data_IF_216890554164
#
_entry.id   IF_216890554164
#
_cell.length_a   1.000
_cell.length_b   1.000
_cell.length_c   1.000
_cell.angle_alpha   90.00
_cell.angle_beta   90.00
_cell.angle_gamma   90.00
#
_symmetry.space_group_name_H-M   'P 1'
#
loop_
_entity.id
_entity.type
_entity.pdbx_description
1 polymer ?
#
# COMPACT_ATOMS: atom_id res chain seq x y z
N UNK A 1 0.78 -0.01 -4.65
CA UNK A 1 2.67 0.64 -4.75
C UNK A 1 3.49 1.08 -5.71
N UNK A 2 3.78 -0.24 -6.32
CA UNK A 2 4.67 -0.19 -7.90
C UNK A 2 4.39 1.21 -8.54
N UNK A 3 3.20 1.85 -9.24
CA UNK A 3 3.04 2.77 -9.63
C UNK A 3 3.00 4.07 -9.66
N UNK A 4 2.90 4.16 -8.21
CA UNK A 4 3.21 5.77 -6.99
C UNK A 4 4.83 5.92 -7.08
N UNK A 5 5.34 4.66 -6.55
CA UNK A 5 6.93 4.99 -5.82
C UNK A 5 7.52 5.05 -7.69
N UNK A 6 7.39 3.98 -8.17
CA UNK A 6 7.69 4.22 -10.16
C UNK A 6 7.48 5.62 -10.77
N UNK A 7 6.57 6.57 -10.78
CA UNK A 7 5.98 7.60 -10.78
C UNK A 7 7.53 8.66 -9.82
N UNK A 8 7.45 8.62 -8.69
CA UNK A 8 8.26 9.07 -7.97
C UNK A 8 9.49 9.39 -8.73
N UNK A 9 10.55 7.80 -8.67
CA UNK A 9 11.82 7.78 -9.07
C UNK A 9 11.68 8.32 -10.55
N UNK A 10 10.93 8.14 -11.41
CA UNK A 10 11.12 9.32 -12.93
C UNK A 10 11.03 10.77 -12.40
N UNK A 11 10.28 11.27 -11.70
CA UNK A 11 10.55 12.55 -11.63
C UNK A 11 11.61 12.64 -10.66
N UNK A 12 12.19 12.34 -10.13
CA UNK A 12 13.14 12.34 -9.31
C UNK A 12 14.90 12.49 -10.31
N UNK A 13 14.82 11.61 -10.87
CA UNK A 13 15.69 11.15 -12.24
C UNK A 13 15.28 12.49 -13.19
N UNK A 14 13.99 12.92 -13.42
CA UNK A 14 13.77 14.41 -14.27
C UNK A 14 14.90 15.56 -13.71
N UNK A 15 14.80 15.24 -12.49
CA UNK A 15 14.72 16.82 -11.56
C UNK A 15 16.32 16.56 -11.57
N UNK A 16 16.71 15.24 -11.06
CA UNK A 16 18.28 15.29 -11.50
C UNK A 16 18.92 15.57 -12.95
N UNK A 17 18.42 15.18 -13.75
CA UNK A 17 18.59 15.64 -15.32
C UNK A 17 19.00 17.01 -15.37
N UNK A 18 17.74 17.39 -14.91
CA UNK A 18 17.31 19.18 -15.38
C UNK A 18 18.78 20.25 -14.57
N UNK A 19 18.86 19.23 -13.35
CA UNK A 19 19.97 20.18 -12.19
C UNK A 19 20.99 19.91 -13.44
N UNK A 20 21.63 18.71 -13.95
CA UNK A 20 23.05 18.58 -14.48
C UNK A 20 23.17 19.89 -15.65
N UNK A 21 21.89 19.83 -16.67
CA UNK A 21 22.25 20.77 -17.31
C UNK A 21 22.36 22.36 -17.16
N UNK A 22 21.63 22.82 -15.85
CA UNK A 22 21.66 24.33 -15.29
C UNK A 22 22.92 24.23 -14.95
N UNK A 23 23.95 25.37 -15.96
CA UNK A 23 25.27 25.54 -15.65
C UNK A 23 25.42 26.78 -14.66
N UNK A 24 24.08 27.35 -14.60
CA UNK A 24 23.84 28.43 -13.68
C UNK A 24 23.74 27.81 -11.94
N UNK A 25 23.94 26.87 -12.02
CA UNK A 25 22.88 26.99 -10.69
C UNK A 25 24.19 26.98 -9.79
N UNK A 26 23.51 27.48 -8.44
CA UNK A 26 24.47 27.33 -7.37
C UNK A 26 23.68 27.14 -5.67
N UNK A 27 24.47 26.27 -4.94
CA UNK A 27 23.03 25.88 -3.50
C UNK A 27 22.28 26.24 -3.54
N UNK A 28 23.03 27.71 -3.20
CA UNK A 28 22.42 29.15 -2.40
C UNK A 28 21.18 29.71 -2.99
N UNK A 29 21.21 29.83 -4.27
CA UNK A 29 19.59 29.91 -5.11
C UNK A 29 18.41 28.82 -4.73
N UNK A 30 18.54 27.76 -4.26
CA UNK A 30 17.67 26.88 -3.69
C UNK A 30 17.02 27.57 -2.50
N UNK A 31 17.71 28.18 -1.63
CA UNK A 31 16.99 28.67 -0.79
C UNK A 31 16.61 30.47 -0.66
N UNK A 32 16.62 30.57 -2.14
CA UNK A 32 15.96 31.61 -2.46
C UNK A 32 14.41 31.32 -1.87
N UNK A 33 13.63 32.62 -1.96
CA UNK A 33 12.28 32.64 -1.54
C UNK A 33 11.20 31.62 -2.94
N UNK A 34 11.49 32.02 -3.52
CA UNK A 34 10.52 31.36 -4.79
C UNK A 34 11.01 29.69 -4.80
N UNK A 35 12.55 29.53 -5.49
CA UNK A 35 12.45 27.80 -5.46
C UNK A 35 12.84 27.18 -4.44
N UNK A 36 12.77 27.89 -2.80
CA UNK A 36 12.26 27.24 -1.77
C UNK A 36 11.25 26.72 -1.41
N UNK A 37 10.00 27.81 -1.72
CA UNK A 37 8.86 27.28 -1.75
C UNK A 37 8.11 26.95 -3.06
N UNK A 38 9.06 26.40 -3.94
CA UNK A 38 8.61 25.27 -4.98
C UNK A 38 8.97 23.96 -4.35
N UNK A 39 10.06 23.71 -3.43
CA UNK A 39 10.20 22.58 -3.20
C UNK A 39 9.66 21.99 -1.73
N UNK A 40 9.69 22.98 -0.56
CA UNK A 40 8.51 23.32 -0.16
C UNK A 40 6.78 22.69 -0.69
N UNK A 41 6.43 22.75 -1.24
CA UNK A 41 5.09 22.97 -2.00
C UNK A 41 5.25 21.59 -2.37
N UNK A 42 6.02 21.15 -3.13
CA UNK A 42 6.37 20.02 -3.51
C UNK A 42 6.65 18.57 -2.81
N UNK A 43 7.16 19.17 -1.35
CA UNK A 43 7.39 18.41 -0.41
C UNK A 43 5.81 18.14 0.33
N UNK A 44 5.50 18.74 0.20
CA UNK A 44 3.91 19.20 1.05
C UNK A 44 2.68 18.09 0.34
N UNK A 45 2.97 18.32 -0.71
CA UNK A 45 1.63 17.44 -1.80
C UNK A 45 2.47 15.95 -1.73
N UNK A 46 3.58 16.05 -2.28
CA UNK A 46 4.38 14.51 -2.01
C UNK A 46 3.80 13.74 -0.68
N UNK A 47 3.80 14.54 0.10
CA UNK A 47 3.74 13.94 1.95
C UNK A 47 1.90 13.52 2.11
N UNK A 48 1.27 14.43 1.42
CA UNK A 48 -0.33 14.38 1.60
C UNK A 48 -0.35 12.84 0.84
N UNK A 49 -0.09 12.96 -0.38
CA UNK A 49 -0.75 12.11 -1.57
C UNK A 49 0.08 10.71 -0.95
N UNK A 50 1.54 10.76 -0.15
CA UNK A 50 2.38 9.93 -0.13
C UNK A 50 1.38 8.87 1.17
N UNK A 51 1.33 9.78 2.24
CA UNK A 51 0.46 9.35 3.34
C UNK A 51 -0.38 9.22 3.09
N UNK A 52 -1.49 9.34 2.58
CA UNK A 52 -2.80 8.66 2.01
C UNK A 52 -3.23 7.14 1.40
N UNK A 53 -2.04 7.17 0.17
CA UNK A 53 -1.82 5.87 -0.45
C UNK A 53 -1.13 5.33 0.69
N UNK A 54 0.01 5.34 1.16
CA UNK A 54 0.62 4.42 2.29
C UNK A 54 -0.61 3.90 3.81
N UNK A 55 -1.30 4.69 4.12
CA UNK A 55 -2.00 4.49 4.82
C UNK A 55 -3.34 3.40 3.79
N UNK A 56 -3.87 3.82 3.11
CA UNK A 56 -4.48 3.23 2.11
C UNK A 56 -4.00 1.50 2.23
N UNK A 57 -2.46 1.33 1.44
CA UNK A 57 -2.04 0.13 1.14
C UNK A 57 -2.14 -0.39 2.63
N UNK A 58 -1.89 -0.01 3.75
CA UNK A 58 -1.22 -0.60 5.35
C UNK A 58 -3.01 -1.30 5.52
N UNK A 59 -3.74 -0.45 5.30
CA UNK A 59 -5.50 -0.90 5.26
C UNK A 59 -5.65 -2.30 4.74
N UNK A 60 -5.59 -2.11 3.55
CA UNK A 60 -5.90 -3.17 2.34
C UNK A 60 -4.99 -4.50 2.83
N UNK A 61 -3.73 -4.13 2.88
CA UNK A 61 -2.78 -5.56 3.80
C UNK A 61 -3.35 -6.30 4.81
N UNK A 62 -3.77 -5.39 5.59
CA UNK A 62 -4.68 -5.92 7.31
C UNK A 62 -6.38 -6.63 6.73
N UNK A 63 -6.58 -5.95 5.87
CA UNK A 63 -7.82 -6.45 5.33
C UNK A 63 -7.69 -7.96 4.83
N UNK A 64 -6.87 -8.28 4.06
CA UNK A 64 -6.39 -9.28 3.66
C UNK A 64 -5.90 -10.31 4.57
N UNK A 65 -5.38 -9.95 5.34
CA UNK A 65 -4.52 -10.84 6.41
C UNK A 65 -5.93 -11.56 7.30
N UNK A 66 -6.99 -10.46 7.63
CA UNK A 66 -7.53 -11.54 8.19
C UNK A 66 -9.11 -11.60 7.63
N UNK A 67 -9.29 -11.16 6.47
CA UNK A 67 -10.08 -12.22 5.24
C UNK A 67 -9.46 -13.84 5.21
N UNK A 68 -8.22 -13.74 4.98
CA UNK A 68 -7.12 -15.46 5.30
C UNK A 68 -7.73 -16.14 6.73
N UNK A 69 -7.54 -15.50 7.68
CA UNK A 69 -7.77 -15.78 8.74
C UNK A 69 -9.02 -16.67 8.87
N UNK A 70 -9.91 -15.74 8.92
CA UNK A 70 -11.86 -16.00 8.77
C UNK A 70 -11.96 -17.19 7.34
N UNK A 71 -11.23 -17.19 5.69
CA UNK A 71 -11.31 -18.44 5.42
C UNK A 71 -10.82 -19.97 6.16
N UNK A 72 -9.88 -19.81 6.93
CA UNK A 72 -9.32 -20.76 7.55
C UNK A 72 -10.16 -21.13 8.89
N UNK A 73 -10.48 -20.37 9.48
CA UNK A 73 -11.95 -20.95 10.40
C UNK A 73 -13.15 -21.45 9.60
N UNK A 74 -13.54 -20.50 9.02
CA UNK A 74 -14.54 -20.86 7.96
C UNK A 74 -14.54 -22.26 7.06
N UNK A 75 -13.27 -23.03 6.90
CA UNK A 75 -12.82 -24.28 6.50
C UNK A 75 -12.68 -24.93 7.40
N UNK A 76 -12.46 -24.83 8.80
CA UNK A 76 -12.22 -25.75 9.70
C UNK A 76 -13.98 -26.13 10.23
N UNK A 77 -14.67 -25.11 10.22
CA UNK A 77 -16.29 -25.37 10.97
C UNK A 77 -17.01 -26.33 9.73
N UNK A 78 -16.33 -25.83 8.56
CA UNK A 78 -17.01 -26.81 7.33
C UNK A 78 -16.86 -28.18 7.63
N UNK A 79 -15.50 -28.59 8.05
CA UNK A 79 -14.96 -29.73 7.84
C UNK A 79 -15.49 -30.27 9.13
N UNK A 80 -15.65 -29.95 10.70
CA UNK A 80 -16.37 -30.06 11.71
C UNK A 80 -17.89 -30.70 11.40
N UNK A 81 -18.67 -29.58 10.37
CA UNK A 81 -20.43 -29.76 10.09
C UNK A 81 -20.08 -30.95 9.39
N UNK A 82 -19.14 -31.04 8.41
CA UNK A 82 -19.43 -32.65 7.68
C UNK A 82 -19.18 -33.76 8.43
N UNK A 83 -18.21 -33.61 9.70
CA UNK A 83 -18.08 -34.87 10.24
C UNK A 83 -19.70 -35.05 11.20
N UNK A 84 -19.57 -33.94 11.67
CA UNK A 84 -21.23 -34.36 12.58
C UNK A 84 -22.19 -34.78 11.86
N UNK A 85 -21.96 -34.07 10.62
CA UNK A 85 -23.24 -34.68 9.24
C UNK A 85 -23.09 -36.21 9.41
N UNK A 86 -22.21 -36.63 8.86
CA UNK A 86 -21.56 -37.57 8.72
C UNK A 86 -21.84 -38.68 9.85
N UNK A 87 -21.30 -38.61 10.91
CA UNK A 87 -21.77 -39.53 12.38
C UNK A 87 -23.20 -39.04 12.72
N UNK A 88 -24.09 -38.16 12.39
CA UNK A 88 -25.57 -37.81 12.77
C UNK A 88 -26.57 -38.64 12.01
N UNK A 89 -25.97 -38.90 10.65
CA UNK A 89 -26.80 -39.77 9.84
C UNK A 89 -26.22 -41.22 9.53
N UNK A 90 -25.00 -41.56 10.24
CA UNK A 90 -24.81 -43.09 10.77
C UNK A 90 -25.71 -43.27 11.74
N UNK A 91 -25.62 -42.85 12.57
CA UNK A 91 -26.41 -42.55 13.80
C UNK A 91 -28.09 -43.27 13.39
N UNK A 92 -28.44 -41.89 12.30
CA UNK A 92 -30.19 -42.00 12.49
C UNK A 92 -30.25 -43.07 11.50
N UNK A 93 -29.35 -44.18 10.74
CA UNK A 93 -29.68 -45.39 10.29
C UNK A 93 -30.22 -46.82 10.87
N UNK A 94 -29.68 -46.57 12.24
CA UNK A 94 -29.63 -47.74 13.00
C UNK A 94 -31.31 -48.10 13.65
N UNK A 95 -32.43 -47.78 12.93
CA UNK A 95 -33.94 -48.25 13.63
C UNK A 95 -34.35 -48.98 11.88
#
# INVERSE_FOLDING_TARGET
>A
MKSLTFTGIVLLLLAFVLFYFNENFTVIRLFEPVPLMAILFGIGIGLIIGGSVGYVSKGNAIKEAKIKQELKQLQKEKAEFEKQKIDNNLNSGNF
#
